data_IF_588558236676
#
_entry.id   IF_588558236676
#
_cell.length_a   1.000
_cell.length_b   1.000
_cell.length_c   1.000
_cell.angle_alpha   90.00
_cell.angle_beta   90.00
_cell.angle_gamma   90.00
#
_symmetry.space_group_name_H-M   'P 1'
#
loop_
_entity.id
_entity.type
_entity.pdbx_description
1 polymer ?
#
# COMPACT_ATOMS: atom_id res chain seq x y z
N UNK A 1 24.18 14.82 6.89
CA UNK A 1 23.88 12.97 6.41
C UNK A 1 22.75 13.06 6.28
N UNK A 2 21.10 14.00 5.86
CA UNK A 2 20.56 14.33 5.68
C UNK A 2 19.67 13.73 4.26
N UNK A 3 20.79 13.40 3.65
CA UNK A 3 20.24 13.27 2.28
C UNK A 3 19.86 11.44 2.11
N UNK A 4 20.33 10.84 3.02
CA UNK A 4 21.31 9.07 2.82
C UNK A 4 19.79 8.94 3.91
N UNK A 5 19.02 9.57 4.66
CA UNK A 5 17.86 9.17 5.29
C UNK A 5 16.29 8.19 4.68
N UNK A 6 16.36 8.93 3.41
CA UNK A 6 15.04 8.57 3.20
C UNK A 6 15.60 7.04 2.03
N UNK A 7 16.33 7.18 1.52
CA UNK A 7 17.16 5.75 1.38
C UNK A 7 17.44 4.48 2.17
N UNK A 8 17.71 4.93 3.23
CA UNK A 8 17.79 4.13 4.71
C UNK A 8 16.35 3.39 4.33
N UNK A 9 15.47 4.25 4.84
CA UNK A 9 14.12 4.44 5.04
C UNK A 9 13.30 3.67 3.89
N UNK A 10 13.38 3.20 2.67
CA UNK A 10 13.14 2.54 1.71
C UNK A 10 13.71 1.55 1.40
N UNK A 11 15.11 0.85 1.63
CA UNK A 11 16.09 -0.14 2.02
C UNK A 11 15.14 -1.50 3.12
N UNK A 12 14.74 -0.23 4.38
CA UNK A 12 13.91 -0.74 5.34
C UNK A 12 12.75 -1.54 4.82
N UNK A 13 12.01 -0.67 4.75
CA UNK A 13 10.40 -0.94 4.25
C UNK A 13 10.55 -1.65 3.19
N UNK A 14 11.57 -2.01 2.15
CA UNK A 14 11.58 -3.26 1.08
C UNK A 14 12.34 -4.43 1.89
N UNK A 15 12.93 -4.78 2.71
CA UNK A 15 13.28 -5.39 3.60
C UNK A 15 11.81 -6.31 4.17
N UNK A 16 11.02 -5.39 5.07
CA UNK A 16 9.54 -5.83 5.47
C UNK A 16 8.57 -6.23 4.36
N UNK A 17 8.79 -5.59 3.43
CA UNK A 17 7.63 -6.12 2.38
C UNK A 17 8.15 -7.41 1.82
N UNK A 18 9.48 -7.86 1.65
CA UNK A 18 10.22 -9.08 1.42
C UNK A 18 9.60 -10.25 2.40
N UNK A 19 10.14 -9.89 3.65
CA UNK A 19 9.80 -10.58 4.91
C UNK A 19 8.05 -10.80 5.02
N UNK A 20 7.77 -9.91 4.31
CA UNK A 20 6.08 -10.57 4.22
C UNK A 20 5.53 -11.32 3.34
N UNK A 21 6.05 -11.55 1.76
CA UNK A 21 6.39 -11.74 1.13
C UNK A 21 6.29 -13.76 1.03
N UNK A 22 7.25 -13.81 1.66
CA UNK A 22 7.83 -15.08 2.05
C UNK A 22 7.35 -15.90 3.32
N UNK A 23 6.32 -15.03 3.91
CA UNK A 23 5.89 -15.11 5.24
C UNK A 23 3.95 -15.84 5.17
N UNK A 24 3.85 -14.79 4.08
CA UNK A 24 2.53 -14.96 3.18
C UNK A 24 2.34 -16.52 2.31
N UNK A 25 3.50 -16.70 1.74
CA UNK A 25 3.49 -17.56 0.35
C UNK A 25 3.58 -18.89 1.74
N UNK A 26 4.49 -18.83 2.46
CA UNK A 26 4.28 -20.26 3.38
C UNK A 26 3.67 -20.26 4.28
N UNK A 27 2.46 -19.40 4.36
CA UNK A 27 1.60 -19.72 5.12
C UNK A 27 0.00 -20.18 4.41
N UNK A 28 0.40 -19.64 2.96
CA UNK A 28 -0.82 -20.41 2.02
C UNK A 28 -0.43 -21.38 1.53
N UNK A 29 0.77 -21.98 1.26
CA UNK A 29 1.23 -23.20 1.30
C UNK A 29 0.93 -24.24 1.96
N UNK A 30 1.12 -23.87 3.01
CA UNK A 30 -0.03 -24.84 4.22
C UNK A 30 -1.60 -25.23 3.89
N UNK A 31 -2.22 -24.21 3.39
CA UNK A 31 -3.25 -24.08 3.23
C UNK A 31 -4.31 -23.28 3.78
N UNK A 32 -3.42 -21.91 4.61
CA UNK A 32 -4.51 -21.02 4.80
C UNK A 32 -5.28 -20.08 3.60
N UNK A 33 -6.28 -20.27 3.99
CA UNK A 33 -7.10 -19.15 3.04
C UNK A 33 -6.69 -17.73 3.09
N UNK A 34 -6.41 -17.47 2.13
CA UNK A 34 -6.35 -16.22 1.31
C UNK A 34 -6.63 -14.81 2.05
N UNK A 35 -8.03 -14.89 2.04
CA UNK A 35 -9.02 -13.62 2.64
C UNK A 35 -8.92 -14.01 4.19
N UNK A 36 -8.72 -14.76 4.73
CA UNK A 36 -8.86 -15.14 6.55
C UNK A 36 -7.56 -14.30 6.66
N UNK A 37 -6.71 -14.96 5.66
CA UNK A 37 -5.00 -13.66 6.31
C UNK A 37 -5.25 -12.31 6.22
N UNK A 38 -6.08 -12.02 5.09
CA UNK A 38 -5.98 -10.58 5.04
C UNK A 38 -6.83 -9.85 5.97
N UNK A 39 -7.96 -10.64 6.28
CA UNK A 39 -8.95 -10.00 7.27
C UNK A 39 -8.31 -9.73 8.66
N UNK A 40 -7.00 -10.68 9.02
CA UNK A 40 -6.59 -10.94 10.25
C UNK A 40 -5.26 -9.57 10.32
N UNK A 41 -4.49 -9.82 9.33
CA UNK A 41 -3.69 -8.51 9.14
C UNK A 41 -4.24 -7.36 9.27
N UNK A 42 -5.17 -6.91 8.78
CA UNK A 42 -5.75 -5.93 8.71
C UNK A 42 -6.62 -5.71 10.24
N UNK A 43 -7.28 -6.46 10.54
CA UNK A 43 -7.20 -6.47 11.80
C UNK A 43 -6.56 -6.32 13.07
N UNK A 44 -5.30 -6.77 12.79
CA UNK A 44 -3.96 -6.05 13.93
C UNK A 44 -3.72 -5.24 13.58
N UNK A 45 -3.10 -4.52 12.02
CA UNK A 45 -2.92 -3.27 11.45
C UNK A 45 -3.98 -2.38 12.78
N UNK A 46 -5.04 -2.47 12.38
CA UNK A 46 -6.12 -1.61 13.10
C UNK A 46 -6.09 -1.23 14.39
N UNK A 47 -5.48 -2.70 15.00
CA UNK A 47 -5.66 -2.58 16.49
C UNK A 47 -4.76 -2.03 17.43
N UNK A 48 -3.25 -2.07 16.40
CA UNK A 48 -2.05 -1.32 16.83
C UNK A 48 -1.91 -0.07 16.26
N UNK A 49 -2.70 0.51 15.10
CA UNK A 49 -2.82 1.56 14.99
C UNK A 49 -3.65 2.61 15.29
N UNK A 50 -4.74 2.04 16.00
CA UNK A 50 -5.79 2.95 16.82
C UNK A 50 -5.67 3.24 17.95
N UNK A 51 -4.67 2.85 18.59
CA UNK A 51 -4.28 3.42 20.34
C UNK A 51 -3.00 4.12 19.95
N UNK A 52 -2.36 4.49 18.79
CA UNK A 52 -1.26 5.10 18.67
C UNK A 52 -1.66 6.62 17.89
N UNK A 53 -2.42 6.45 17.37
CA UNK A 53 -3.37 7.39 16.34
C UNK A 53 -4.41 8.41 17.81
N UNK A 54 -4.89 7.82 18.66
CA UNK A 54 -5.19 8.54 19.86
C UNK A 54 -4.34 9.20 20.49
N UNK A 55 -3.07 8.36 20.68
CA UNK A 55 -2.06 9.02 21.66
C UNK A 55 -1.33 10.37 20.62
N UNK A 56 -0.62 9.87 19.64
CA UNK A 56 -0.14 10.89 18.90
C UNK A 56 -0.89 12.15 18.20
N UNK A 57 -2.20 11.78 17.53
CA UNK A 57 -2.77 12.69 16.75
C UNK A 57 -3.97 13.32 17.50
N UNK A 58 -4.61 12.84 18.14
CA UNK A 58 -5.14 13.35 18.98
C UNK A 58 -5.87 14.99 18.92
N UNK A 59 -4.63 15.90 19.22
CA UNK A 59 -4.25 16.82 19.82
C UNK A 59 -4.42 17.70 18.41
N UNK A 60 -3.87 17.02 17.12
CA UNK A 60 -3.69 18.24 15.69
C UNK A 60 -4.29 17.29 14.73
N UNK A 61 -5.55 16.40 15.15
CA UNK A 61 -6.50 15.76 14.07
C UNK A 61 -7.57 16.81 14.13
N UNK A 62 -7.45 17.23 12.51
CA UNK A 62 -8.34 18.10 11.99
C UNK A 62 -9.98 17.43 11.91
N UNK A 63 -10.81 17.97 11.91
CA UNK A 63 -12.20 17.84 12.11
C UNK A 63 -12.81 16.82 10.76
N UNK A 64 -12.97 15.54 10.90
CA UNK A 64 -13.11 14.67 9.81
C UNK A 64 -14.89 15.25 9.38
N UNK A 65 -14.97 15.54 8.26
CA UNK A 65 -16.46 15.33 7.64
C UNK A 65 -16.68 14.29 7.26
N UNK A 66 -18.00 13.98 7.30
CA UNK A 66 -18.89 13.02 6.87
C UNK A 66 -18.54 12.41 5.57
N UNK A 67 -18.95 13.72 4.53
CA UNK A 67 -18.32 13.41 3.28
C UNK A 67 -16.54 13.07 2.77
N UNK A 68 -15.57 13.34 3.64
CA UNK A 68 -14.45 12.95 2.99
C UNK A 68 -14.18 11.77 3.97
N UNK A 69 -15.11 11.15 4.99
CA UNK A 69 -15.08 9.84 5.51
C UNK A 69 -15.13 9.10 4.91
N UNK A 70 -16.43 8.61 3.99
CA UNK A 70 -17.02 8.29 2.87
C UNK A 70 -16.56 8.28 1.25
N UNK A 71 -15.34 9.04 1.09
CA UNK A 71 -14.58 9.38 0.23
C UNK A 71 -13.67 8.28 0.49
N UNK A 72 -12.95 8.49 1.37
CA UNK A 72 -11.72 7.42 2.31
C UNK A 72 -12.39 5.37 2.36
N UNK A 73 -13.54 5.94 2.86
CA UNK A 73 -14.01 4.73 2.76
C UNK A 73 -14.69 3.73 1.58
N UNK A 74 -15.12 4.30 0.45
CA UNK A 74 -15.26 3.88 -0.73
C UNK A 74 -13.58 3.71 -1.35
N UNK A 75 -12.49 4.16 -1.20
CA UNK A 75 -11.54 4.24 -1.64
C UNK A 75 -10.72 2.69 -1.18
N UNK A 76 -10.64 2.36 0.31
CA UNK A 76 -10.20 1.61 0.75
C UNK A 76 -10.98 0.22 0.38
N UNK A 77 -12.84 0.38 0.44
CA UNK A 77 -13.48 -0.58 0.20
C UNK A 77 -13.24 -0.79 -1.31
N UNK A 78 -13.26 -0.29 -2.45
CA UNK A 78 -13.44 -0.58 -3.50
C UNK A 78 -11.94 -1.05 -3.99
N UNK A 79 -10.75 0.06 -3.92
CA UNK A 79 -9.44 0.32 -4.33
C UNK A 79 -8.70 -1.00 -3.54
N UNK A 80 -8.51 -0.37 -2.16
CA UNK A 80 -7.46 -1.08 -1.40
C UNK A 80 -8.06 -2.52 -1.35
N UNK A 81 -9.42 -2.89 -0.92
CA UNK A 81 -9.62 -4.12 -0.57
C UNK A 81 -9.45 -5.02 -1.54
N UNK A 82 -9.81 -4.66 -2.92
CA UNK A 82 -9.47 -5.44 -4.66
C UNK A 82 -8.36 -5.46 -5.13
N UNK A 83 -7.39 -4.54 -4.50
CA UNK A 83 -6.24 -4.83 -4.71
C UNK A 83 -5.29 -6.00 -4.04
N UNK A 84 -5.32 -5.82 -2.74
CA UNK A 84 -5.04 -6.63 -1.77
C UNK A 84 -5.48 -8.37 -2.07
N UNK A 85 -6.83 -8.11 -1.96
CA UNK A 85 -7.48 -9.19 -2.12
C UNK A 85 -6.34 -10.26 -3.95
N UNK A 86 -6.75 -9.35 -4.65
CA UNK A 86 -6.36 -10.13 -6.07
C UNK A 86 -5.18 -10.32 -5.80
N UNK A 87 -3.99 -9.54 -5.57
CA UNK A 87 -2.68 -9.21 -5.09
C UNK A 87 -2.36 -10.91 -3.94
N UNK A 88 -3.26 -11.09 -3.23
CA UNK A 88 -2.77 -12.90 -2.38
C UNK A 88 -3.47 -13.77 -3.22
N UNK A 89 -4.24 -13.84 -3.86
CA UNK A 89 -4.73 -14.58 -4.78
C UNK A 89 -3.59 -14.98 -5.68
N UNK A 90 -3.22 -14.00 -6.40
CA UNK A 90 -2.07 -14.03 -7.78
C UNK A 90 -0.84 -14.87 -6.65
N UNK A 91 -0.21 -14.38 -5.19
CA UNK A 91 0.49 -14.96 -4.52
C UNK A 91 0.21 -16.43 -4.52
N UNK A 92 -1.03 -16.73 -4.02
CA UNK A 92 -0.83 -18.30 -4.05
C UNK A 92 -0.69 -19.29 -5.28
N UNK A 93 -1.19 -18.85 -6.51
CA UNK A 93 -0.55 -19.03 -8.09
C UNK A 93 0.64 -19.22 -8.34
N UNK A 94 1.20 -17.94 -7.44
CA UNK A 94 3.10 -17.75 -8.31
C UNK A 94 3.88 -17.52 -7.33
N UNK A 95 5.13 -17.31 -7.23
CA UNK A 95 6.21 -17.22 -6.06
C UNK A 95 5.99 -16.28 -5.36
N UNK A 96 6.82 -15.99 -4.39
CA UNK A 96 6.78 -14.72 -3.75
C UNK A 96 8.34 -13.89 -4.42
N UNK A 97 9.48 -14.71 -5.10
CA UNK A 97 9.88 -14.19 -6.67
C UNK A 97 9.33 -13.18 -7.42
N UNK A 98 8.10 -13.54 -7.92
CA UNK A 98 7.50 -12.70 -9.20
C UNK A 98 6.43 -11.91 -9.00
N UNK A 99 6.40 -12.16 -6.99
CA UNK A 99 5.51 -11.24 -6.45
C UNK A 99 6.41 -10.03 -6.07
N UNK A 100 7.46 -10.27 -5.63
CA UNK A 100 8.43 -8.92 -5.76
C UNK A 100 8.91 -8.64 -7.03
N UNK A 101 8.99 -9.42 -8.02
CA UNK A 101 9.32 -8.59 -9.32
C UNK A 101 8.26 -7.63 -9.95
N UNK A 102 7.03 -8.00 -10.01
CA UNK A 102 5.70 -7.30 -10.07
C UNK A 102 5.87 -6.10 -9.01
N UNK A 103 5.82 -5.98 -7.60
CA UNK A 103 5.81 -5.18 -6.96
C UNK A 103 6.72 -4.03 -7.06
N UNK A 104 8.43 -3.65 -7.82
CA UNK A 104 9.28 -3.15 -8.19
C UNK A 104 9.09 -2.72 -9.78
N UNK A 105 7.72 -2.99 -10.56
CA UNK A 105 7.66 -2.92 -11.51
C UNK A 105 6.47 -1.65 -11.63
N UNK A 106 6.13 -1.37 -10.56
CA UNK A 106 4.60 -0.88 -10.05
C UNK A 106 5.03 1.03 -10.75
N UNK A 107 6.27 1.32 -10.28
CA UNK A 107 6.20 2.53 -10.90
C UNK A 107 6.64 2.60 -12.20
N UNK A 108 7.11 1.53 -13.38
CA UNK A 108 7.28 2.15 -14.07
C UNK A 108 5.91 1.66 -15.27
N UNK A 109 5.15 0.99 -14.72
CA UNK A 109 3.73 0.75 -15.08
C UNK A 109 2.69 2.06 -14.71
N UNK A 110 3.18 2.75 -13.61
CA UNK A 110 2.42 4.58 -12.82
C UNK A 110 3.25 5.02 -14.01
N UNK A 111 4.39 5.49 -14.43
CA UNK A 111 4.52 6.25 -15.10
C UNK A 111 3.72 6.39 -16.80
N UNK A 112 4.08 5.12 -17.47
CA UNK A 112 3.46 4.82 -18.66
C UNK A 112 2.10 5.12 -18.74
N UNK A 113 1.14 5.04 -17.58
CA UNK A 113 -0.43 5.32 -17.07
C UNK A 113 -0.02 6.23 -17.44
N UNK A 114 0.56 7.41 -16.62
CA UNK A 114 0.42 8.66 -16.25
C UNK A 114 0.45 9.38 -17.40
N UNK A 115 1.95 9.04 -18.42
CA UNK A 115 2.06 9.78 -19.92
C UNK A 115 0.83 9.21 -20.83
N UNK A 116 0.20 7.98 -20.95
CA UNK A 116 -0.56 7.22 -21.55
C UNK A 116 -2.25 8.48 -21.30
N UNK A 117 -2.44 8.80 -19.70
CA UNK A 117 -4.03 9.17 -19.69
C UNK A 117 -3.58 10.83 -19.50
N UNK A 118 -2.58 11.55 -19.95
CA UNK A 118 -2.03 12.18 -20.09
C UNK A 118 -1.69 13.51 -18.79
N UNK A 119 -1.72 12.94 -17.81
CA UNK A 119 -1.92 13.69 -16.62
C UNK A 119 -0.30 13.97 -16.10
N UNK A 120 0.88 13.37 -16.62
CA UNK A 120 2.09 13.58 -16.64
C UNK A 120 2.57 15.59 -16.90
N UNK A 121 1.45 15.40 -18.24
CA UNK A 121 1.89 16.91 -18.66
C UNK A 121 1.56 18.18 -17.46
N UNK A 122 0.04 18.09 -17.22
CA UNK A 122 -0.48 18.98 -15.92
C UNK A 122 0.40 19.09 -15.22
N UNK A 123 1.57 18.96 -14.25
CA UNK A 123 2.24 19.13 -13.12
C UNK A 123 3.43 20.36 -13.78
N UNK A 124 3.89 19.54 -15.20
CA UNK A 124 4.69 20.36 -15.62
C UNK A 124 4.38 21.65 -16.36
N UNK A 125 3.34 22.08 -16.79
CA UNK A 125 2.54 23.22 -17.08
C UNK A 125 2.03 24.00 -16.40
N UNK A 126 1.57 23.48 -14.76
CA UNK A 126 1.08 24.12 -13.90
C UNK A 126 2.82 24.45 -13.01
N UNK A 127 3.57 24.08 -12.97
CA UNK A 127 4.97 24.44 -12.49
C UNK A 127 5.68 25.64 -13.32
N UNK A 128 5.49 25.40 -14.57
CA UNK A 128 5.39 27.05 -15.59
C UNK A 128 4.98 28.18 -15.72
N UNK A 129 4.10 27.92 -14.80
CA UNK A 129 2.63 29.62 -14.74
C UNK A 129 2.66 29.63 -13.27
N UNK A 130 3.67 29.53 -12.52
CA UNK A 130 3.69 29.68 -10.83
C UNK A 130 5.08 30.67 -10.82
#
# INVERSE_FOLDING_TARGET
MDSKKPYVIAIVIQVIYTGLYVVSKAAFDQGMNTYVFIFYRQAAASLLLLPLAILLERRNAPPMSLWLFTKLFMYALLGNTISMNMYNISLEYTSATVASATSNSVPVVTFFLAVLLRHACIYYLLLNLI
#
